data_IF_141744880413
#
_entry.id   IF_141744880413
#
_cell.length_a   1.000
_cell.length_b   1.000
_cell.length_c   1.000
_cell.angle_alpha   90.00
_cell.angle_beta   90.00
_cell.angle_gamma   90.00
#
_symmetry.space_group_name_H-M   'P 1'
#
loop_
_entity.id
_entity.type
_entity.pdbx_description
1 polymer ?
#
# COMPACT_ATOMS: atom_id res chain seq x y z
N UNK A 1 10.84 69.87 -10.84
CA UNK A 1 12.30 70.28 -11.85
C UNK A 1 13.10 70.94 -11.31
N UNK A 2 13.88 71.17 -11.05
CA UNK A 2 14.80 71.38 -10.45
C UNK A 2 15.61 72.41 -11.22
N UNK A 3 15.49 73.63 -10.70
CA UNK A 3 15.70 74.74 -11.47
C UNK A 3 17.06 75.47 -12.06
N UNK A 4 17.75 75.60 -12.93
CA UNK A 4 19.14 76.11 -12.95
C UNK A 4 19.19 77.33 -12.44
N UNK A 5 20.30 77.82 -11.77
CA UNK A 5 20.01 78.69 -10.69
C UNK A 5 21.71 79.35 -11.34
N UNK A 6 22.00 80.57 -10.95
CA UNK A 6 23.22 81.13 -10.67
C UNK A 6 23.87 80.76 -9.77
N UNK A 7 25.76 80.35 -10.09
CA UNK A 7 26.29 79.85 -9.14
C UNK A 7 26.41 80.67 -8.04
N UNK A 8 26.35 82.33 -8.32
CA UNK A 8 26.92 83.39 -7.39
C UNK A 8 25.42 84.05 -6.49
N UNK A 9 24.65 84.26 -7.33
CA UNK A 9 23.18 84.70 -6.69
C UNK A 9 22.03 84.15 -6.47
N UNK A 10 22.07 83.12 -6.83
CA UNK A 10 20.76 82.09 -6.78
C UNK A 10 19.56 82.41 -7.85
N UNK A 11 19.92 83.54 -9.00
CA UNK A 11 18.64 84.34 -10.09
C UNK A 11 19.03 82.79 -10.82
N UNK A 12 17.65 83.52 -11.61
CA UNK A 12 17.50 82.41 -12.55
C UNK A 12 18.21 82.41 -13.97
N UNK A 13 18.91 81.20 -14.38
CA UNK A 13 19.40 81.30 -15.91
C UNK A 13 18.28 80.79 -16.60
N UNK A 14 18.33 82.05 -17.79
CA UNK A 14 17.77 81.76 -19.53
C UNK A 14 18.81 81.77 -20.40
N UNK A 15 18.33 80.60 -21.10
CA UNK A 15 19.37 80.08 -22.30
C UNK A 15 19.39 81.05 -23.26
N UNK A 16 20.45 81.86 -23.73
CA UNK A 16 21.05 82.36 -24.80
C UNK A 16 21.12 81.73 -26.34
N UNK A 17 21.56 82.04 -27.15
CA UNK A 17 21.85 81.91 -28.56
C UNK A 17 23.38 81.25 -28.46
N UNK A 18 23.74 80.27 -28.79
CA UNK A 18 24.84 79.58 -28.74
C UNK A 18 25.32 78.73 -27.22
N UNK A 19 24.74 78.55 -26.41
CA UNK A 19 24.51 77.71 -25.78
C UNK A 19 25.04 78.13 -24.13
N UNK A 20 25.10 79.36 -24.56
CA UNK A 20 25.64 79.73 -23.21
C UNK A 20 24.28 80.51 -22.06
N UNK A 21 23.79 80.51 -21.22
CA UNK A 21 23.51 80.75 -20.02
C UNK A 21 23.37 82.21 -19.67
N UNK A 22 22.71 83.31 -19.03
CA UNK A 22 22.98 84.56 -18.54
C UNK A 22 21.82 84.36 -17.83
N UNK A 23 22.58 85.07 -16.74
CA UNK A 23 21.61 84.89 -14.85
C UNK A 23 20.71 86.07 -15.32
N UNK A 24 19.19 85.96 -15.01
CA UNK A 24 18.47 87.25 -14.95
C UNK A 24 18.60 88.51 -14.13
N UNK A 25 19.16 88.02 -13.03
CA UNK A 25 19.13 88.72 -11.56
C UNK A 25 20.63 89.57 -11.81
N UNK A 26 21.68 88.92 -12.26
CA UNK A 26 23.26 89.34 -11.68
C UNK A 26 23.85 89.88 -13.34
N UNK A 27 23.29 89.26 -14.59
CA UNK A 27 24.05 89.44 -15.96
C UNK A 27 24.93 88.13 -15.99
N UNK A 28 25.21 87.82 -15.09
CA UNK A 28 26.57 86.77 -15.07
C UNK A 28 26.34 85.63 -16.39
N UNK A 29 27.28 85.74 -17.43
CA UNK A 29 27.26 84.30 -18.39
C UNK A 29 27.54 82.94 -17.71
N UNK A 30 26.74 82.13 -17.96
CA UNK A 30 27.36 80.45 -18.12
C UNK A 30 28.06 79.89 -18.88
N UNK A 31 29.16 79.12 -19.06
CA UNK A 31 28.96 78.03 -20.52
C UNK A 31 28.13 77.28 -20.22
N UNK A 32 28.26 76.53 -22.00
CA UNK A 32 27.39 75.45 -21.74
C UNK A 32 28.08 74.32 -21.26
N UNK A 33 28.94 74.17 -21.09
CA UNK A 33 30.26 72.90 -20.10
C UNK A 33 29.57 73.20 -18.78
N UNK A 34 29.60 74.20 -18.17
CA UNK A 34 29.02 74.26 -16.72
C UNK A 34 27.68 74.12 -16.57
N UNK A 35 27.04 74.67 -17.59
CA UNK A 35 25.27 73.86 -17.26
C UNK A 35 24.95 72.59 -17.72
N UNK A 36 26.29 71.97 -18.30
CA UNK A 36 26.13 70.29 -18.59
C UNK A 36 26.55 69.73 -17.15
N UNK A 37 27.66 70.26 -16.20
CA UNK A 37 28.14 70.06 -15.31
C UNK A 37 26.97 70.23 -14.40
N UNK A 38 26.14 71.22 -14.19
CA UNK A 38 24.56 71.46 -13.28
C UNK A 38 23.80 70.43 -13.85
N UNK A 39 23.51 70.11 -14.47
CA UNK A 39 22.61 69.49 -15.20
C UNK A 39 22.56 67.54 -15.00
N UNK A 40 24.30 67.56 -14.70
CA UNK A 40 24.61 65.78 -14.25
C UNK A 40 24.67 66.49 -12.43
N UNK A 41 24.61 67.32 -12.12
CA UNK A 41 24.79 67.87 -10.72
C UNK A 41 23.14 67.79 -10.14
N UNK A 42 22.50 68.14 -10.76
CA UNK A 42 20.65 68.19 -10.88
C UNK A 42 20.08 66.18 -11.36
N UNK A 43 20.85 65.50 -11.87
CA UNK A 43 21.00 64.39 -12.20
C UNK A 43 21.59 63.26 -11.44
N UNK A 44 22.58 63.86 -10.72
CA UNK A 44 22.65 62.67 -9.22
C UNK A 44 21.87 62.01 -9.12
N UNK A 45 21.85 60.78 -9.37
CA UNK A 45 20.76 59.92 -8.52
C UNK A 45 21.04 59.72 -7.44
N UNK A 46 20.27 60.48 -6.16
CA UNK A 46 20.91 60.40 -4.99
C UNK A 46 20.07 58.53 -4.89
N UNK A 47 21.19 57.75 -5.15
CA UNK A 47 21.04 56.50 -4.46
C UNK A 47 20.70 56.22 -2.97
N UNK A 48 19.46 56.76 -2.54
CA UNK A 48 19.38 56.44 -1.27
C UNK A 48 19.50 54.93 -1.09
N UNK A 49 20.70 54.64 -0.17
CA UNK A 49 20.90 53.18 -0.03
C UNK A 49 19.81 52.72 1.53
N UNK A 50 19.03 51.67 0.85
CA UNK A 50 17.74 51.18 1.86
C UNK A 50 17.86 49.85 2.00
N UNK A 51 19.08 49.63 2.08
CA UNK A 51 20.13 48.08 2.31
C UNK A 51 19.62 47.65 4.40
N UNK A 52 19.88 48.85 5.15
CA UNK A 52 18.85 48.72 5.91
C UNK A 52 17.83 48.55 6.73
N UNK A 53 16.84 48.78 5.74
CA UNK A 53 15.54 48.78 5.58
C UNK A 53 14.97 47.11 4.92
N UNK A 54 16.09 46.30 4.74
CA UNK A 54 15.44 44.89 4.48
C UNK A 54 15.24 43.71 5.77
N UNK A 55 16.51 44.20 6.32
CA UNK A 55 15.84 43.14 7.76
C UNK A 55 14.77 43.63 8.41
N UNK A 56 14.44 44.49 8.61
CA UNK A 56 12.99 45.64 9.07
C UNK A 56 11.92 44.85 8.43
N UNK A 57 11.98 45.11 7.09
CA UNK A 57 10.84 44.59 6.28
C UNK A 57 10.84 42.98 6.10
N UNK A 58 11.85 42.52 6.35
CA UNK A 58 11.42 40.64 6.35
C UNK A 58 11.08 40.22 7.44
N UNK A 59 11.31 40.90 8.68
CA UNK A 59 10.42 40.70 9.91
C UNK A 59 9.15 40.74 10.05
N UNK A 60 8.74 41.78 9.64
CA UNK A 60 7.30 42.20 9.06
C UNK A 60 6.86 41.50 8.36
N UNK A 61 7.47 40.65 7.42
CA UNK A 61 6.83 39.88 6.15
C UNK A 61 6.95 38.44 7.01
N UNK A 62 7.77 38.13 7.94
CA UNK A 62 7.47 36.79 8.21
C UNK A 62 6.74 36.87 9.79
N UNK A 63 6.73 37.81 10.09
CA UNK A 63 4.77 38.81 11.37
C UNK A 63 3.83 38.12 10.80
N UNK A 64 3.60 38.51 9.42
CA UNK A 64 2.44 39.34 8.98
C UNK A 64 2.34 37.43 8.48
N UNK A 65 3.03 36.21 8.28
CA UNK A 65 2.77 35.58 7.40
C UNK A 65 2.24 34.16 8.85
N UNK A 66 3.07 34.24 9.53
CA UNK A 66 2.77 33.93 11.35
C UNK A 66 1.16 33.90 11.42
N UNK A 67 1.22 35.03 11.04
CA UNK A 67 -0.63 35.88 11.50
C UNK A 67 -1.33 35.16 10.39
N UNK A 68 -1.42 34.48 9.11
CA UNK A 68 -1.83 33.98 8.39
C UNK A 68 -2.38 35.15 7.43
N UNK A 69 -1.70 36.66 7.53
CA UNK A 69 -2.27 37.70 6.77
C UNK A 69 -0.68 37.17 5.24
N UNK A 70 -0.87 36.47 4.39
CA UNK A 70 -0.25 36.31 3.18
C UNK A 70 -0.26 37.56 1.87
N UNK A 71 -1.49 38.28 1.80
CA UNK A 71 -1.32 39.33 1.37
C UNK A 71 0.13 39.97 1.60
N UNK A 72 -0.05 40.94 2.86
CA UNK A 72 0.86 41.57 3.51
C UNK A 72 2.42 40.84 3.77
N UNK A 73 2.45 39.86 3.98
CA UNK A 73 3.62 38.65 3.81
C UNK A 73 4.00 39.18 2.31
N UNK A 74 3.99 38.98 1.30
CA UNK A 74 3.59 39.02 0.14
C UNK A 74 4.33 40.45 -0.39
N UNK A 75 2.99 41.80 -0.22
CA UNK A 75 3.92 42.69 0.11
C UNK A 75 5.09 43.78 0.62
N UNK A 76 5.60 43.22 1.44
CA UNK A 76 6.95 43.19 2.49
C UNK A 76 7.92 42.64 1.75
N UNK A 77 7.98 40.86 1.36
CA UNK A 77 8.43 40.64 0.10
C UNK A 77 8.78 41.04 -0.86
N UNK A 78 8.21 42.03 -1.54
CA UNK A 78 8.20 42.65 -2.48
C UNK A 78 9.13 43.41 -2.31
N UNK A 79 8.93 44.34 -1.06
CA UNK A 79 9.65 45.89 -1.00
C UNK A 79 11.51 45.55 -0.68
N UNK A 80 11.48 44.03 -0.20
CA UNK A 80 12.99 43.16 0.10
C UNK A 80 13.40 43.02 -1.55
N UNK A 81 12.70 42.63 -2.03
CA UNK A 81 13.05 42.03 -3.76
C UNK A 81 13.34 43.25 -4.68
N UNK A 82 12.79 44.81 -4.17
CA UNK A 82 13.04 45.69 -4.78
C UNK A 82 14.34 46.89 -4.39
N UNK A 83 14.85 46.17 -3.14
CA UNK A 83 16.16 46.91 -2.72
C UNK A 83 17.11 45.46 -2.88
N UNK A 84 16.61 44.42 -3.10
CA UNK A 84 17.58 43.53 -3.42
C UNK A 84 17.31 42.30 -4.01
N UNK A 85 17.11 42.37 -5.44
CA UNK A 85 16.42 41.65 -6.26
C UNK A 85 16.44 40.17 -6.16
N UNK A 86 18.27 39.67 -5.67
CA UNK A 86 18.35 38.22 -5.40
C UNK A 86 18.79 37.62 -4.19
N UNK A 87 17.81 38.84 -3.13
CA UNK A 87 17.42 37.70 -1.58
C UNK A 87 16.53 36.57 -1.70
N UNK A 88 17.13 35.90 -1.46
CA UNK A 88 16.74 34.19 -1.60
C UNK A 88 15.46 34.37 -0.67
N UNK A 89 15.95 34.40 0.65
CA UNK A 89 14.54 34.35 1.73
C UNK A 89 13.56 35.15 1.15
N UNK A 90 13.52 36.48 0.82
CA UNK A 90 12.25 37.30 0.51
C UNK A 90 11.49 36.17 -0.78
N UNK A 91 12.76 36.30 -1.45
CA UNK A 91 12.13 35.08 -2.53
C UNK A 91 11.36 33.92 -2.56
N UNK A 92 11.66 33.12 -1.06
CA UNK A 92 11.06 31.89 -0.57
C UNK A 92 9.94 32.16 -0.14
N UNK A 93 9.60 33.08 0.64
CA UNK A 93 9.02 33.50 1.49
C UNK A 93 7.82 34.04 0.43
N UNK A 94 7.77 35.44 0.09
CA UNK A 94 7.00 35.38 -1.62
C UNK A 94 6.22 34.44 -2.19
N UNK A 95 6.97 33.46 -2.66
CA UNK A 95 6.62 32.08 -3.28
C UNK A 95 5.30 31.35 -2.52
N UNK A 96 5.77 31.30 -0.84
CA UNK A 96 4.49 30.72 -0.26
C UNK A 96 3.43 31.65 -0.09
N UNK A 97 3.57 33.03 0.42
CA UNK A 97 2.45 33.75 0.43
C UNK A 97 1.83 33.92 -0.81
N UNK A 98 2.30 33.71 -1.70
CA UNK A 98 1.47 34.23 -3.06
C UNK A 98 0.33 33.08 -3.34
N UNK A 99 1.02 31.98 -3.33
CA UNK A 99 0.32 30.12 -3.48
C UNK A 99 -0.45 30.25 -2.35
N UNK A 100 -0.55 30.65 -0.77
CA UNK A 100 -1.24 30.11 -0.09
C UNK A 100 -2.80 31.21 -0.54
N UNK A 101 -2.64 32.36 -1.36
CA UNK A 101 -3.34 33.20 -1.77
C UNK A 101 -4.59 32.69 -2.89
N UNK A 102 -3.88 31.37 -3.29
CA UNK A 102 -4.57 30.52 -4.11
C UNK A 102 -6.25 30.24 -4.15
N UNK A 103 -7.13 30.27 -4.94
CA UNK A 103 -8.96 30.11 -5.00
C UNK A 103 -9.03 29.28 -6.32
N UNK A 104 -10.31 28.95 -6.20
CA UNK A 104 -11.08 28.29 -7.13
C UNK A 104 -10.43 29.04 -8.06
N UNK A 105 -10.74 30.22 -8.46
CA UNK A 105 -11.12 31.10 -9.59
C UNK A 105 -9.67 31.73 -10.29
N UNK A 106 -8.70 31.75 -8.68
CA UNK A 106 -7.17 32.74 -9.43
C UNK A 106 -6.18 31.08 -8.69
N UNK A 107 -5.58 30.07 -9.23
CA UNK A 107 -4.86 29.42 -8.78
C UNK A 107 -3.62 29.96 -9.12
N UNK A 108 -2.32 30.68 -7.98
CA UNK A 108 -0.95 31.29 -7.61
C UNK A 108 -0.18 30.41 -7.55
N UNK A 109 -0.59 28.71 -7.38
CA UNK A 109 0.94 27.66 -8.03
C UNK A 109 1.89 27.98 -8.53
N UNK A 110 1.86 28.33 -9.49
CA UNK A 110 2.98 28.65 -10.43
C UNK A 110 3.47 30.11 -10.66
N UNK A 111 2.68 31.08 -9.86
CA UNK A 111 3.78 32.21 -9.15
C UNK A 111 4.44 31.86 -8.11
N UNK A 112 3.68 30.84 -7.33
CA UNK A 112 4.83 30.48 -5.99
C UNK A 112 6.28 30.00 -6.20
N UNK A 113 5.30 28.34 -7.50
CA UNK A 113 7.12 27.46 -7.79
C UNK A 113 7.91 28.55 -7.97
N UNK A 114 7.85 29.21 -9.33
CA UNK A 114 8.56 30.30 -9.79
C UNK A 114 9.35 31.36 -8.99
N UNK A 115 8.68 31.41 -7.85
CA UNK A 115 9.12 32.26 -6.86
C UNK A 115 10.39 31.69 -5.81
N UNK A 116 10.07 30.29 -5.73
CA UNK A 116 10.56 28.82 -4.71
C UNK A 116 12.11 28.68 -5.81
N UNK A 117 11.75 28.39 -6.89
CA UNK A 117 12.59 28.23 -8.29
C UNK A 117 13.87 29.74 -8.29
N UNK A 118 12.94 30.65 -8.30
CA UNK A 118 14.28 31.87 -8.32
C UNK A 118 14.78 32.24 -6.52
N UNK A 119 14.73 31.74 -5.89
CA UNK A 119 14.78 31.86 -4.41
C UNK A 119 16.24 30.73 -4.33
N UNK A 120 16.26 29.25 -5.07
CA UNK A 120 17.34 28.47 -4.98
C UNK A 120 18.09 28.81 -6.02
N UNK A 121 18.28 29.33 -7.22
CA UNK A 121 19.01 29.70 -7.88
C UNK A 121 20.05 30.62 -7.20
N UNK A 122 19.20 31.63 -6.72
CA UNK A 122 19.73 32.93 -5.92
C UNK A 122 20.41 32.53 -4.64
N UNK A 123 20.28 31.45 -4.11
CA UNK A 123 20.91 31.05 -2.74
C UNK A 123 22.51 31.10 -3.08
N UNK A 124 23.05 30.90 -1.59
CA UNK A 124 24.29 30.07 -1.69
C UNK A 124 24.00 28.51 -1.54
N UNK A 125 25.51 27.65 -2.03
CA UNK A 125 25.27 25.74 -2.32
C UNK A 125 25.22 25.64 -0.71
N UNK A 126 25.71 26.28 0.06
CA UNK A 126 25.31 25.90 1.43
C UNK A 126 24.02 25.65 2.34
N UNK A 127 23.15 26.08 1.39
CA UNK A 127 21.93 26.26 2.05
C UNK A 127 20.58 26.08 0.83
N UNK A 128 20.96 25.79 -0.05
CA UNK A 128 20.54 25.17 -1.23
C UNK A 128 19.64 23.79 -1.11
N UNK A 129 20.23 22.95 -0.67
CA UNK A 129 19.25 21.95 0.06
C UNK A 129 18.87 21.77 0.39
N UNK A 130 18.29 22.69 1.89
CA UNK A 130 17.43 23.35 2.98
C UNK A 130 16.51 23.64 2.16
N UNK A 131 16.63 25.07 1.31
CA UNK A 131 15.67 25.48 0.70
C UNK A 131 14.37 24.62 -0.35
N UNK A 132 15.43 23.36 -1.04
CA UNK A 132 15.31 22.84 -1.81
C UNK A 132 14.29 21.96 -1.23
N UNK A 133 14.05 21.26 0.08
CA UNK A 133 13.51 20.45 0.38
C UNK A 133 11.89 20.81 1.45
N UNK A 134 12.61 22.81 1.56
CA UNK A 134 11.52 23.43 2.26
C UNK A 134 10.17 24.06 0.62
N UNK A 135 10.90 24.01 -0.22
CA UNK A 135 9.94 24.07 -1.37
C UNK A 135 9.12 22.73 -2.12
N UNK A 136 9.62 21.69 -1.55
CA UNK A 136 9.06 20.58 -1.96
C UNK A 136 7.85 20.04 -1.23
N UNK A 137 7.88 20.58 0.67
CA UNK A 137 7.05 20.69 1.31
C UNK A 137 5.89 21.41 1.00
N UNK A 138 6.37 22.83 0.97
CA UNK A 138 5.18 23.66 0.34
C UNK A 138 4.42 23.37 -1.26
N UNK A 139 5.08 22.73 -2.18
CA UNK A 139 4.37 22.65 -3.28
C UNK A 139 3.51 21.00 -3.03
N UNK A 140 4.27 19.90 -1.94
CA UNK A 140 3.14 19.08 -1.68
C UNK A 140 1.82 19.60 -0.66
N UNK A 141 2.32 20.35 -0.26
CA UNK A 141 1.39 20.82 0.77
C UNK A 141 0.10 21.63 0.17
N UNK A 142 0.65 22.48 -0.56
CA UNK A 142 0.05 23.39 -1.76
C UNK A 142 -1.08 22.81 -2.54
N UNK A 143 -0.26 21.41 -3.50
CA UNK A 143 -1.25 20.42 -4.33
C UNK A 143 -2.39 20.26 -3.99
N UNK A 144 -2.01 18.82 -2.47
CA UNK A 144 -3.20 18.09 -1.75
C UNK A 144 -4.22 19.45 -1.67
N UNK A 145 -4.11 20.83 -1.04
CA UNK A 145 -4.72 21.90 -0.64
C UNK A 145 -6.25 22.05 -2.40
N UNK A 146 -5.65 22.23 -2.91
CA UNK A 146 -5.79 23.11 -4.44
C UNK A 146 -6.72 21.79 -4.63
N UNK A 147 -6.43 20.49 -4.50
CA UNK A 147 -7.22 19.50 -5.29
C UNK A 147 -8.36 19.02 -4.52
N UNK A 148 -7.94 18.91 -3.10
CA UNK A 148 -9.03 18.91 -2.08
C UNK A 148 -10.25 19.75 -2.28
N UNK A 149 -9.99 21.59 -2.62
CA UNK A 149 -10.87 22.31 -3.21
C UNK A 149 -11.63 22.13 -4.13
N UNK A 150 -11.21 21.81 -5.17
CA UNK A 150 -11.46 21.22 -6.73
C UNK A 150 -12.65 19.54 -6.06
N UNK A 151 -12.06 18.71 -5.68
CA UNK A 151 -12.81 17.67 -4.96
C UNK A 151 -13.98 18.05 -4.29
N UNK A 152 -13.70 18.52 -3.24
CA UNK A 152 -14.92 18.80 -2.52
C UNK A 152 -16.06 20.17 -3.00
N UNK A 153 -15.86 20.92 -4.13
CA UNK A 153 -16.44 21.06 -5.13
C UNK A 153 -17.50 20.38 -5.89
N UNK A 154 -16.69 19.43 -6.25
CA UNK A 154 -17.05 18.58 -7.73
C UNK A 154 -18.48 17.18 -6.99
N UNK A 155 -17.70 17.30 -5.48
CA UNK A 155 -18.66 16.71 -4.71
C UNK A 155 -20.16 17.19 -4.15
N UNK A 156 -20.03 18.57 -4.16
CA UNK A 156 -21.43 19.35 -3.97
C UNK A 156 -22.10 18.93 -4.98
N UNK A 157 -21.34 19.96 -6.90
CA UNK A 157 -21.74 19.88 -7.87
C UNK A 157 -21.47 18.64 -9.01
N UNK A 158 -21.94 17.50 -8.93
CA UNK A 158 -20.81 16.74 -9.62
C UNK A 158 -21.29 16.86 -11.20
N UNK A 159 -20.60 17.85 -11.98
CA UNK A 159 -21.16 18.39 -13.51
C UNK A 159 -19.69 18.58 -14.50
N UNK A 160 -20.07 18.56 -15.34
CA UNK A 160 -19.05 18.75 -16.75
C UNK A 160 -18.04 19.82 -15.83
N UNK A 161 -18.50 21.17 -15.57
CA UNK A 161 -17.41 21.98 -15.42
C UNK A 161 -16.58 21.53 -14.34
N UNK A 162 -17.09 21.05 -13.01
CA UNK A 162 -16.56 20.76 -11.82
C UNK A 162 -15.37 19.65 -12.22
N UNK A 163 -15.85 18.89 -12.98
CA UNK A 163 -14.77 17.56 -13.48
C UNK A 163 -13.69 18.47 -14.60
N UNK A 164 -13.89 18.95 -15.53
CA UNK A 164 -13.05 19.59 -16.26
C UNK A 164 -12.39 20.44 -15.45
N UNK A 165 -12.69 21.22 -14.46
CA UNK A 165 -11.77 22.28 -13.67
C UNK A 165 -10.93 21.19 -12.93
N UNK A 166 -11.37 19.99 -12.15
CA UNK A 166 -10.27 19.40 -11.51
C UNK A 166 -9.50 18.46 -12.10
N UNK A 167 -9.57 17.93 -13.42
CA UNK A 167 -8.75 17.34 -14.47
C UNK A 167 -7.85 18.63 -14.65
N UNK A 168 -8.15 19.82 -14.98
CA UNK A 168 -7.35 20.75 -15.54
C UNK A 168 -6.62 21.36 -14.22
N UNK A 169 -6.63 21.28 -13.01
CA UNK A 169 -6.15 21.53 -11.85
C UNK A 169 -4.74 20.73 -11.74
N UNK A 170 -4.92 19.55 -12.20
CA UNK A 170 -4.01 18.13 -11.76
C UNK A 170 -3.23 18.39 -13.09
N UNK A 171 -3.36 19.01 -14.29
CA UNK A 171 -2.59 18.91 -15.07
C UNK A 171 -1.62 20.22 -15.00
N UNK A 172 -2.31 21.28 -14.73
CA UNK A 172 -1.35 22.34 -14.30
C UNK A 172 -0.61 22.16 -13.28
N UNK A 173 -1.03 21.75 -11.88
CA UNK A 173 0.08 20.67 -10.64
C UNK A 173 0.91 19.93 -11.29
N UNK A 174 0.74 18.64 -12.47
CA UNK A 174 1.76 18.09 -13.08
C UNK A 174 3.08 19.09 -13.58
N UNK A 175 2.59 19.65 -14.63
CA UNK A 175 3.43 21.38 -15.63
C UNK A 175 4.20 21.64 -14.32
N UNK A 176 3.78 22.16 -13.35
CA UNK A 176 4.21 23.10 -12.16
C UNK A 176 5.42 22.64 -11.77
N UNK A 177 4.93 20.90 -11.58
CA UNK A 177 6.53 19.95 -10.49
C UNK A 177 7.51 19.65 -11.91
N UNK A 178 7.03 19.87 -13.13
CA UNK A 178 8.26 19.60 -14.35
C UNK A 178 8.74 20.60 -14.23
N UNK A 179 8.46 21.64 -14.46
CA UNK A 179 9.45 23.01 -14.55
C UNK A 179 9.83 23.43 -12.99
N UNK A 180 9.96 23.10 -11.78
CA UNK A 180 10.53 23.17 -10.80
C UNK A 180 11.68 21.95 -10.99
N UNK A 181 11.43 21.02 -11.74
CA UNK A 181 12.33 19.46 -11.48
C UNK A 181 13.40 20.19 -12.35
N UNK A 182 12.72 20.29 -13.63
CA UNK A 182 13.75 21.14 -14.74
C UNK A 182 14.55 22.20 -14.52
N UNK A 183 14.27 22.85 -13.68
CA UNK A 183 15.02 23.94 -13.08
C UNK A 183 15.89 23.95 -11.98
N UNK A 184 15.68 22.88 -10.91
CA UNK A 184 16.42 23.30 -9.45
C UNK A 184 17.46 21.35 -9.84
N UNK A 185 16.71 20.31 -10.47
CA UNK A 185 17.47 18.91 -10.62
C UNK A 185 17.23 18.64 -9.37
N UNK A 186 15.88 19.09 -8.79
CA UNK A 186 15.47 18.10 -7.68
C UNK A 186 14.53 17.51 -8.13
N UNK A 187 14.76 16.22 -7.41
CA UNK A 187 13.50 15.11 -7.90
C UNK A 187 12.41 15.02 -6.32
N UNK A 188 11.24 15.41 -6.76
CA UNK A 188 9.93 15.10 -6.05
C UNK A 188 9.65 13.42 -5.88
N UNK A 189 9.64 13.20 -4.79
CA UNK A 189 9.01 11.81 -4.86
C UNK A 189 7.28 11.83 -5.39
N UNK A 190 6.96 11.32 -6.45
CA UNK A 190 5.71 11.96 -7.27
C UNK A 190 4.40 10.95 -5.96
N UNK A 191 5.21 9.53 -5.94
CA UNK A 191 4.18 8.86 -5.33
C UNK A 191 3.42 9.24 -3.89
N UNK A 192 4.64 9.85 -3.15
CA UNK A 192 4.14 10.80 -1.38
C UNK A 192 3.32 11.69 -1.90
N UNK A 193 3.41 12.51 -3.05
CA UNK A 193 2.32 13.66 -3.65
C UNK A 193 1.38 13.23 -4.26
N UNK A 194 1.06 12.35 -5.01
CA UNK A 194 0.06 11.77 -5.73
C UNK A 194 -0.86 10.79 -4.97
N UNK A 195 -0.64 10.26 -3.90
CA UNK A 195 -1.50 9.06 -2.85
C UNK A 195 -2.24 10.03 -2.46
N UNK A 196 -2.19 10.69 -1.85
CA UNK A 196 -3.50 11.87 -0.83
C UNK A 196 -3.96 12.52 -1.66
N UNK A 197 -3.77 12.92 -2.84
CA UNK A 197 -4.37 13.59 -4.35
C UNK A 197 -5.20 12.38 -4.24
N UNK A 198 -4.85 11.32 -5.44
CA UNK A 198 -6.03 10.05 -5.86
C UNK A 198 -6.59 9.77 -4.74
N UNK A 199 -6.66 9.56 -3.60
CA UNK A 199 -7.46 9.59 -2.32
C UNK A 199 -8.53 10.27 -2.43
N UNK A 200 -8.23 11.58 -2.44
CA UNK A 200 -9.14 12.04 -2.16
C UNK A 200 -9.99 12.64 -2.91
N UNK A 201 -9.57 12.65 -4.25
CA UNK A 201 -10.53 12.05 -5.61
C UNK A 201 -11.67 11.55 -5.63
N UNK A 202 -10.86 10.20 -5.26
CA UNK A 202 -11.62 8.40 -4.91
C UNK A 202 -12.65 9.22 -4.11
N UNK A 203 -12.53 9.70 -2.68
CA UNK A 203 -13.47 9.93 -2.13
C UNK A 203 -14.54 11.03 -2.31
N UNK A 204 -13.83 12.15 -2.59
CA UNK A 204 -15.38 13.33 -3.60
C UNK A 204 -16.25 12.36 -4.67
N UNK A 205 -15.69 10.90 -5.31
CA UNK A 205 -16.45 10.68 -6.28
C UNK A 205 -17.50 9.86 -5.12
N UNK A 206 -17.54 8.96 -4.24
CA UNK A 206 -17.85 8.30 -3.41
C UNK A 206 -18.83 9.49 -2.32
N UNK A 207 -18.06 10.61 -2.12
CA UNK A 207 -19.10 11.79 -1.17
C UNK A 207 -20.28 11.69 -2.28
N UNK A 208 -19.91 12.25 -3.66
CA UNK A 208 -21.09 13.06 -4.68
C UNK A 208 -21.89 11.95 -4.90
N UNK A 209 -21.46 10.72 -5.38
CA UNK A 209 -22.52 9.54 -5.49
C UNK A 209 -23.33 9.31 -4.33
N UNK A 210 -23.61 9.16 -2.91
CA UNK A 210 -24.58 9.19 -1.81
C UNK A 210 -24.65 10.64 -1.51
N UNK A 211 -24.61 11.62 -1.80
CA UNK A 211 -25.55 13.07 -1.69
C UNK A 211 -25.85 13.48 -2.41
N UNK A 212 -25.59 13.09 -3.93
CA UNK A 212 -25.98 14.17 -4.50
C UNK A 212 -26.79 12.87 -6.02
N UNK A 213 -26.32 12.35 -6.61
CA UNK A 213 -26.20 11.35 -7.84
C UNK A 213 -27.20 10.52 -7.55
N UNK A 214 -27.18 9.50 -6.48
CA UNK A 214 -28.06 8.74 -6.06
C UNK A 214 -29.48 9.23 -5.55
N UNK A 215 -29.52 9.95 -4.86
CA UNK A 215 -30.81 10.76 -4.45
C UNK A 215 -31.50 11.08 -5.19
N UNK A 216 -30.88 12.35 -6.41
CA UNK A 216 -31.58 12.82 -7.15
C UNK A 216 -31.96 12.10 -8.35
N UNK A 217 -31.32 10.72 -8.41
CA UNK A 217 -31.78 9.73 -9.42
C UNK A 217 -32.70 8.66 -8.90
N UNK A 218 -32.57 8.38 -7.41
CA UNK A 218 -33.69 7.29 -6.88
C UNK A 218 -34.88 7.65 -6.63
N UNK A 219 -35.35 9.00 -6.43
CA UNK A 219 -36.26 10.11 -5.88
C UNK A 219 -36.23 9.31 -4.59
N UNK A 220 -37.17 10.16 -3.72
CA UNK A 220 -37.85 9.65 -2.71
C UNK A 220 -38.00 8.62 -2.42
N UNK A 221 -37.50 7.67 -1.45
CA UNK A 221 -37.57 6.12 -1.50
C UNK A 221 -39.09 5.76 -0.70
N UNK A 222 -39.45 6.93 0.34
CA UNK A 222 -40.83 6.49 0.72
C UNK A 222 -41.87 7.21 -0.40
N UNK A 223 -41.61 7.65 -1.50
CA UNK A 223 -42.72 7.85 -2.20
C UNK A 223 -42.55 7.14 -3.38
N UNK A 224 -43.64 6.11 -3.63
CA UNK A 224 -43.28 5.08 -4.50
C UNK A 224 -43.62 5.13 -5.85
N UNK A 225 -44.42 6.54 -6.23
CA UNK A 225 -44.36 7.21 -7.40
C UNK A 225 -43.62 8.32 -7.94
N UNK A 226 -42.46 8.92 -7.20
CA UNK A 226 -41.27 9.23 -7.11
C UNK A 226 -39.90 8.66 -7.64
N UNK A 227 -40.11 8.18 -9.56
CA UNK A 227 -39.45 7.85 -10.37
C UNK A 227 -38.48 8.86 -11.07
N UNK A 228 -36.79 8.31 -11.36
CA UNK A 228 -36.73 9.57 -12.18
C UNK A 228 -37.39 9.07 -13.63
N UNK A 229 -37.61 10.56 -14.31
CA UNK A 229 -37.79 9.97 -15.60
C UNK A 229 -36.70 10.25 -16.51
N UNK A 230 -37.19 10.74 -17.64
CA UNK A 230 -35.72 10.62 -18.77
C UNK A 230 -34.85 11.60 -18.64
N UNK A 231 -35.17 12.87 -17.90
CA UNK A 231 -33.91 13.85 -17.51
C UNK A 231 -33.33 13.34 -16.62
N UNK A 232 -33.92 13.32 -15.22
CA UNK A 232 -33.52 12.56 -14.43
C UNK A 232 -32.37 10.97 -14.64
N UNK A 233 -32.70 10.11 -15.41
CA UNK A 233 -31.94 9.36 -15.76
C UNK A 233 -30.65 9.43 -16.52
N UNK A 234 -30.93 10.55 -17.94
CA UNK A 234 -29.95 10.67 -18.60
C UNK A 234 -28.74 11.66 -17.74
N UNK A 235 -29.33 12.95 -16.68
CA UNK A 235 -28.24 13.60 -15.96
C UNK A 235 -27.46 12.69 -14.93
N UNK A 236 -28.02 10.71 -14.69
CA UNK A 236 -27.71 10.18 -13.55
C UNK A 236 -26.24 9.66 -14.18
N UNK A 237 -26.40 9.47 -15.73
CA UNK A 237 -25.55 8.34 -16.54
C UNK A 237 -24.36 9.33 -16.99
N UNK A 238 -24.79 10.77 -17.41
CA UNK A 238 -23.85 11.90 -17.77
C UNK A 238 -22.67 11.68 -16.29
N UNK A 239 -23.17 12.12 -15.04
CA UNK A 239 -22.38 11.78 -13.69
C UNK A 239 -21.60 10.86 -13.20
N UNK A 240 -22.47 9.66 -13.64
CA UNK A 240 -21.73 8.20 -13.50
C UNK A 240 -20.65 8.55 -14.51
N UNK A 241 -20.58 9.22 -16.05
CA UNK A 241 -19.19 8.95 -16.83
C UNK A 241 -18.42 10.32 -16.04
N UNK A 242 -18.64 11.43 -15.25
CA UNK A 242 -17.75 12.31 -14.70
C UNK A 242 -16.97 11.54 -13.28
N UNK A 243 -17.84 10.50 -12.53
CA UNK A 243 -17.17 9.64 -11.63
C UNK A 243 -16.52 8.98 -12.30
N UNK A 244 -16.64 7.83 -13.23
CA UNK A 244 -15.95 7.18 -13.49
C UNK A 244 -14.33 7.69 -14.64
N UNK A 245 -14.22 8.67 -14.90
CA UNK A 245 -13.04 9.28 -15.47
C UNK A 245 -12.45 9.69 -14.35
N UNK A 246 -12.83 10.62 -13.56
CA UNK A 246 -12.44 10.77 -12.06
C UNK A 246 -11.21 10.00 -10.89
N UNK A 247 -11.86 9.09 -11.17
CA UNK A 247 -11.44 7.62 -10.39
C UNK A 247 -10.51 6.84 -11.36
N UNK A 248 -11.00 6.88 -12.48
CA UNK A 248 -9.50 6.34 -13.33
C UNK A 248 -8.53 7.16 -13.56
N UNK A 249 -8.52 8.35 -13.31
CA UNK A 249 -7.41 9.76 -13.04
C UNK A 249 -6.90 9.40 -11.63
N UNK A 250 -7.27 9.46 -10.74
CA UNK A 250 -7.35 8.84 -9.11
C UNK A 250 -6.05 7.56 -9.57
N UNK A 251 -6.19 6.53 -10.29
CA UNK A 251 -5.12 5.39 -10.41
C UNK A 251 -4.62 5.79 -11.20
N UNK A 252 -4.46 6.88 -12.25
CA UNK A 252 -3.44 7.31 -12.85
C UNK A 252 -2.53 7.82 -12.24
N UNK A 253 -2.83 8.44 -11.08
CA UNK A 253 -1.54 9.15 -10.61
C UNK A 253 -1.27 8.25 -9.40
N UNK A 254 -1.57 7.19 -9.04
CA UNK A 254 -0.86 6.54 -7.79
C UNK A 254 -1.35 5.10 -7.96
N UNK A 255 -0.57 4.43 -8.66
CA UNK A 255 -0.72 3.05 -9.59
C UNK A 255 0.09 1.99 -8.27
N UNK A 256 -0.09 2.32 -7.27
CA UNK A 256 0.89 1.16 -5.96
C UNK A 256 0.89 -0.40 -6.12
N UNK A 257 -0.28 -0.41 -7.07
CA UNK A 257 -0.97 -2.12 -7.11
C UNK A 257 -1.49 -2.60 -5.48
N UNK A 258 -1.95 -1.51 -4.48
CA UNK A 258 -2.22 -1.53 -3.23
C UNK A 258 -3.61 -1.51 -2.98
N UNK A 259 -4.01 -1.46 -1.47
CA UNK A 259 -5.71 -1.84 -1.19
C UNK A 259 -6.46 -0.81 -1.98
N UNK A 260 -5.60 0.57 -2.27
CA UNK A 260 -6.44 1.61 -2.38
C UNK A 260 -6.85 1.76 -3.97
N UNK A 261 -5.79 0.83 -4.33
CA UNK A 261 -6.21 0.56 -5.84
C UNK A 261 -7.05 0.03 -6.18
N UNK A 262 -7.05 -1.57 -5.23
CA UNK A 262 -8.11 -2.09 -5.82
C UNK A 262 -9.67 -1.80 -4.58
N UNK A 263 -10.12 -0.62 -3.97
CA UNK A 263 -10.67 -0.21 -3.67
C UNK A 263 -11.59 0.69 -4.85
N UNK A 264 -10.34 2.01 -5.84
CA UNK A 264 -10.92 2.67 -6.94
C UNK A 264 -11.14 1.33 -7.85
N UNK A 265 -10.48 0.16 -8.06
CA UNK A 265 -11.44 -0.44 -9.33
C UNK A 265 -12.81 -0.84 -8.27
N UNK A 266 -13.05 -1.30 -7.55
CA UNK A 266 -14.51 -1.57 -6.79
C UNK A 266 -15.25 -0.80 -6.99
N UNK A 267 -14.74 0.38 -6.44
CA UNK A 267 -15.77 2.04 -7.16
C UNK A 267 -16.29 1.60 -8.64
N UNK A 268 -15.61 1.99 -9.70
CA UNK A 268 -15.75 1.76 -11.02
C UNK A 268 -16.58 0.75 -11.33
N UNK A 269 -16.18 -0.66 -11.03
CA UNK A 269 -17.12 -1.67 -11.04
C UNK A 269 -18.53 -1.19 -10.25
N UNK A 270 -18.81 -1.26 -9.32
CA UNK A 270 -20.14 -0.31 -8.88
C UNK A 270 -20.84 0.71 -9.49
N UNK A 271 -20.40 2.02 -9.74
CA UNK A 271 -20.63 2.62 -10.71
C UNK A 271 -21.03 2.25 -12.34
N UNK A 272 -20.17 1.43 -12.93
CA UNK A 272 -20.75 0.69 -14.27
C UNK A 272 -22.16 -0.17 -13.95
N UNK A 273 -21.92 -0.93 -13.01
CA UNK A 273 -23.17 -1.72 -12.80
C UNK A 273 -24.27 -0.96 -12.41
N UNK A 274 -23.96 0.15 -11.61
CA UNK A 274 -25.21 0.64 -11.65
C UNK A 274 -25.88 1.90 -12.80
N UNK A 275 -25.29 2.16 -13.75
CA UNK A 275 -25.39 2.57 -15.05
C UNK A 275 -26.40 0.93 -15.81
N UNK A 276 -25.77 0.05 -15.72
CA UNK A 276 -25.98 -1.16 -16.67
C UNK A 276 -27.85 -0.79 -16.33
N UNK A 277 -27.56 -1.19 -14.66
CA UNK A 277 -29.05 -1.62 -14.35
C UNK A 277 -30.07 -0.48 -13.94
N UNK A 278 -29.56 0.73 -14.07
CA UNK A 278 -30.30 2.29 -14.73
C UNK A 278 -31.52 1.92 -15.90
N UNK A 279 -32.59 2.77 -15.37
CA UNK A 279 -33.70 3.17 -16.44
C UNK A 279 -34.51 4.33 -16.33
N UNK A 280 -35.17 4.94 -16.96
CA UNK A 280 -36.03 6.20 -16.79
C UNK A 280 -37.77 5.29 -16.55
N UNK A 281 -38.11 5.73 -16.06
CA UNK A 281 -39.70 5.65 -15.61
C UNK A 281 -40.96 6.67 -16.61
N UNK A 282 -41.67 5.93 -17.24
CA UNK A 282 -43.11 6.80 -17.27
C UNK A 282 -44.48 5.54 -16.98
N UNK A 283 -45.19 6.45 -17.00
CA UNK A 283 -46.75 6.10 -16.42
C UNK A 283 -47.90 6.01 -17.13
N UNK A 284 -48.71 5.28 -17.50
CA UNK A 284 -49.82 5.29 -18.01
C UNK A 284 -50.91 5.27 -17.33
N UNK A 285 -51.73 6.09 -17.23
CA UNK A 285 -52.94 5.74 -16.14
C UNK A 285 -54.09 5.15 -16.62
N UNK A 286 -54.53 4.10 -15.91
CA UNK A 286 -55.16 3.08 -16.23
C UNK A 286 -56.84 3.73 -15.44
N UNK A 287 -58.08 2.08 -15.03
CA UNK A 287 -59.41 2.73 -14.50
C UNK A 287 -58.57 2.24 -13.11
N UNK A 288 -57.35 1.50 -12.99
CA UNK A 288 -56.99 0.88 -12.00
C UNK A 288 -55.84 1.56 -11.09
N UNK A 289 -55.23 2.97 -11.55
CA UNK A 289 -54.20 3.61 -11.17
C UNK A 289 -53.47 3.81 -12.14
N UNK A 290 -52.23 4.33 -11.55
CA UNK A 290 -50.78 4.72 -12.12
C UNK A 290 -50.21 3.03 -12.63
N UNK A 291 -49.92 2.96 -13.78
CA UNK A 291 -49.10 1.92 -14.44
C UNK A 291 -47.86 2.38 -14.93
N UNK A 292 -46.73 1.91 -13.91
CA UNK A 292 -45.22 2.28 -14.80
C UNK A 292 -44.99 1.11 -15.45
N UNK A 293 -43.90 1.95 -16.41
CA UNK A 293 -42.88 0.78 -17.45
C UNK A 293 -41.98 1.43 -17.86
N UNK A 294 -40.76 0.83 -18.01
CA UNK A 294 -39.65 1.35 -18.01
C UNK A 294 -39.89 2.32 -19.49
N UNK A 295 -38.63 3.15 -19.66
CA UNK A 295 -38.92 4.12 -20.95
C UNK A 295 -37.60 4.01 -21.70
N UNK A 296 -36.27 4.59 -21.25
CA UNK A 296 -35.05 4.68 -21.01
C UNK A 296 -34.50 3.72 -20.61
N UNK A 297 -33.31 3.28 -21.37
CA UNK A 297 -32.26 2.74 -20.76
C UNK A 297 -31.49 2.93 -21.36
N UNK A 298 -29.76 1.87 -21.06
CA UNK A 298 -28.70 1.82 -22.01
C UNK A 298 -28.77 1.01 -23.39
N UNK A 299 -28.68 0.94 -24.23
CA UNK A 299 -28.14 -0.16 -25.43
C UNK A 299 -27.58 -1.72 -25.43
N UNK A 300 -27.83 -2.62 -25.54
CA UNK A 300 -27.09 -3.50 -25.23
C UNK A 300 -25.36 -3.84 -25.77
N UNK A 301 -24.92 -2.78 -26.32
CA UNK A 301 -23.72 -2.34 -26.84
C UNK A 301 -23.06 -1.38 -25.80
N UNK A 302 -24.03 -0.42 -25.06
CA UNK A 302 -23.63 0.51 -24.21
C UNK A 302 -23.35 -0.48 -22.88
N UNK A 303 -24.20 -1.07 -22.80
CA UNK A 303 -24.39 -2.27 -21.20
C UNK A 303 -23.31 -3.12 -21.57
N UNK A 304 -22.51 -3.63 -22.72
CA UNK A 304 -21.59 -4.70 -23.12
C UNK A 304 -20.61 -4.07 -23.17
N UNK A 305 -20.72 -2.84 -23.34
CA UNK A 305 -18.62 -1.96 -23.49
C UNK A 305 -18.52 -1.64 -21.92
N UNK A 306 -19.47 -1.42 -21.24
CA UNK A 306 -19.27 -1.48 -20.05
C UNK A 306 -19.61 -2.73 -18.80
N UNK A 307 -19.77 -3.82 -19.15
CA UNK A 307 -19.23 -5.41 -18.71
C UNK A 307 -17.99 -5.29 -19.36
N UNK A 308 -17.53 -4.59 -20.10
CA UNK A 308 -16.05 -5.25 -20.70
C UNK A 308 -14.90 -4.48 -19.60
N UNK A 309 -14.82 -3.32 -19.68
CA UNK A 309 -14.79 -2.54 -18.61
C UNK A 309 -14.39 -3.34 -17.28
N UNK A 310 -15.70 -3.85 -16.45
CA UNK A 310 -15.90 -4.39 -15.57
C UNK A 310 -14.94 -5.58 -15.45
N UNK A 311 -15.04 -6.27 -16.27
CA UNK A 311 -14.15 -7.56 -16.44
C UNK A 311 -12.63 -7.06 -16.28
N UNK A 312 -12.22 -6.19 -17.58
CA UNK A 312 -10.76 -5.75 -17.19
C UNK A 312 -10.81 -5.37 -15.50
N UNK A 313 -11.70 -4.39 -15.23
CA UNK A 313 -10.94 -4.07 -13.45
C UNK A 313 -10.95 -4.85 -12.12
N UNK A 314 -11.84 -5.67 -12.39
CA UNK A 314 -11.82 -7.74 -12.17
C UNK A 314 -10.42 -8.38 -12.42
N UNK A 315 -9.74 -8.23 -13.37
CA UNK A 315 -8.40 -8.61 -13.96
C UNK A 315 -7.72 -8.25 -12.88
N UNK A 316 -7.79 -6.73 -13.05
CA UNK A 316 -6.60 -5.81 -11.96
C UNK A 316 -6.53 -6.40 -10.95
N UNK A 317 -7.85 -6.18 -10.17
CA UNK A 317 -8.03 -6.87 -8.83
C UNK A 317 -7.25 -7.87 -8.46
N UNK A 318 -7.54 -8.80 -9.31
CA UNK A 318 -7.17 -10.21 -9.07
C UNK A 318 -5.31 -10.21 -9.28
N UNK A 319 -5.17 -9.46 -10.36
CA UNK A 319 -3.62 -9.48 -9.93
C UNK A 319 -2.98 -8.60 -9.03
N UNK A 320 -3.40 -7.74 -8.65
CA UNK A 320 -2.85 -7.11 -7.45
C UNK A 320 -3.08 -8.28 -6.48
N UNK A 321 -4.07 -8.69 -5.81
CA UNK A 321 -4.50 -9.72 -5.11
C UNK A 321 -3.10 -11.04 -4.90
N UNK A 322 -3.00 -11.51 -6.44
CA UNK A 322 -2.03 -12.67 -6.50
C UNK A 322 -0.70 -12.38 -6.39
N UNK A 323 -0.28 -11.03 -6.76
CA UNK A 323 1.27 -10.46 -5.86
C UNK A 323 1.20 -10.52 -4.40
N UNK A 324 0.32 -9.52 -3.83
CA UNK A 324 0.78 -9.58 -2.76
C UNK A 324 0.56 -10.92 -1.75
N UNK A 325 -0.35 -11.70 -2.22
CA UNK A 325 -0.53 -13.32 -1.89
C UNK A 325 1.23 -14.07 -1.66
N UNK A 326 1.15 -13.93 -3.12
CA UNK A 326 2.82 -14.47 -3.42
C UNK A 326 3.92 -13.81 -2.63
N UNK A 327 3.93 -12.47 -2.49
CA UNK A 327 4.52 -11.77 -1.35
C UNK A 327 4.68 -12.25 0.20
N UNK A 328 3.30 -12.33 0.55
CA UNK A 328 3.30 -13.05 1.76
C UNK A 328 3.58 -14.52 2.20
N UNK A 329 3.52 -15.04 0.91
CA UNK A 329 3.75 -16.93 1.12
C UNK A 329 5.27 -16.16 1.05
N UNK A 330 5.85 -15.77 0.49
CA UNK A 330 7.32 -15.82 0.36
C UNK A 330 8.33 -15.36 1.39
N UNK A 331 7.46 -14.27 2.30
CA UNK A 331 7.97 -13.70 3.61
C UNK A 331 7.54 -14.66 4.90
N UNK A 332 6.41 -15.26 4.51
CA UNK A 332 6.04 -17.15 5.17
C UNK A 332 7.09 -17.84 5.39
N UNK A 333 7.73 -18.50 4.16
CA UNK A 333 8.23 -19.32 3.81
C UNK A 333 9.86 -18.78 3.88
N UNK A 334 10.46 -17.87 4.05
CA UNK A 334 11.83 -17.59 4.72
C UNK A 334 12.00 -17.57 6.25
N UNK A 335 10.87 -16.82 6.57
CA UNK A 335 10.94 -16.96 8.30
C UNK A 335 10.67 -18.52 8.48
N UNK A 336 10.27 -19.57 8.40
CA UNK A 336 9.95 -20.69 8.54
C UNK A 336 11.29 -21.19 7.88
N UNK A 337 12.13 -21.01 6.98
CA UNK A 337 13.45 -21.08 6.38
C UNK A 337 14.39 -20.72 7.89
N UNK A 338 14.39 -19.84 7.99
CA UNK A 338 15.13 -19.34 9.12
C UNK A 338 14.94 -19.77 10.46
N UNK A 339 13.82 -19.99 10.81
CA UNK A 339 13.53 -21.03 12.20
C UNK A 339 14.08 -22.27 12.06
N UNK A 340 13.97 -23.05 11.10
CA UNK A 340 14.54 -24.23 10.77
C UNK A 340 16.10 -24.42 10.92
N UNK A 341 16.66 -23.61 10.26
CA UNK A 341 18.11 -23.12 10.26
C UNK A 341 18.50 -23.08 11.72
N UNK A 342 18.02 -22.33 12.54
CA UNK A 342 18.01 -21.93 13.68
C UNK A 342 17.78 -22.90 14.95
N UNK A 343 16.71 -23.83 14.09
CA UNK A 343 16.53 -25.45 15.05
C UNK A 343 17.52 -25.97 14.98
N UNK A 344 17.98 -26.71 13.35
CA UNK A 344 19.39 -27.09 13.00
C UNK A 344 20.35 -26.61 13.71
N UNK A 345 20.87 -25.77 14.01
CA UNK A 345 21.61 -25.24 14.77
C UNK A 345 21.79 -25.90 16.11
N UNK A 346 20.82 -25.37 16.86
CA UNK A 346 20.82 -25.02 18.06
C UNK A 346 20.69 -27.25 18.06
N UNK A 347 20.34 -27.90 17.59
CA UNK A 347 20.33 -29.49 17.49
C UNK A 347 21.77 -29.93 17.01
N UNK A 348 22.59 -29.37 16.40
CA UNK A 348 23.50 -29.59 16.02
C UNK A 348 24.94 -29.34 16.94
N UNK A 349 24.74 -27.95 17.79
CA UNK A 349 24.78 -27.60 18.74
C UNK A 349 24.97 -28.31 20.17
N UNK A 350 23.67 -28.76 20.42
CA UNK A 350 23.46 -29.98 21.46
C UNK A 350 24.18 -30.85 21.36
N UNK A 351 24.31 -31.85 19.85
CA UNK A 351 24.39 -32.69 19.90
C UNK A 351 26.50 -33.04 19.83
N UNK A 352 26.47 -31.59 19.52
CA UNK A 352 28.43 -31.25 19.50
C UNK A 352 28.84 -31.39 21.22
N UNK A 353 28.08 -31.13 22.06
CA UNK A 353 28.71 -30.35 23.13
C UNK A 353 28.50 -32.37 23.98
N UNK A 354 26.82 -32.83 23.36
CA UNK A 354 27.09 -34.56 24.50
C UNK A 354 27.04 -34.85 23.60
N UNK A 355 28.30 -35.25 22.77
CA UNK A 355 28.92 -36.40 21.77
C UNK A 355 29.23 -37.57 22.34
N UNK A 356 29.43 -37.48 23.53
CA UNK A 356 29.77 -38.94 24.60
C UNK A 356 28.02 -39.60 24.97
N UNK A 357 27.13 -38.77 25.04
CA UNK A 357 26.12 -39.56 25.36
C UNK A 357 25.30 -39.72 24.19
N UNK A 358 25.58 -39.18 23.06
CA UNK A 358 25.00 -39.49 21.84
C UNK A 358 25.64 -41.15 21.41
N UNK A 359 26.75 -41.04 21.54
CA UNK A 359 27.56 -42.19 21.36
C UNK A 359 27.11 -42.81 22.02
N UNK A 360 26.94 -43.38 23.82
CA UNK A 360 26.25 -44.02 24.54
C UNK A 360 24.92 -44.54 24.09
N UNK A 361 23.72 -43.70 23.46
CA UNK A 361 23.02 -43.52 23.34
C UNK A 361 22.32 -44.59 21.84
N UNK A 362 23.33 -44.40 20.81
CA UNK A 362 23.86 -45.05 19.59
C UNK A 362 24.21 -46.37 20.25
N UNK A 363 25.31 -46.56 21.11
CA UNK A 363 25.67 -47.87 20.95
C UNK A 363 24.66 -48.88 21.92
N UNK A 364 23.93 -48.50 23.09
CA UNK A 364 23.12 -48.77 23.60
C UNK A 364 21.65 -49.72 22.65
N UNK A 365 21.33 -48.50 21.48
CA UNK A 365 20.18 -48.87 20.82
C UNK A 365 20.99 -50.03 19.59
N UNK A 366 22.02 -50.17 19.39
CA UNK A 366 22.48 -50.77 18.43
C UNK A 366 22.51 -52.29 19.21
N UNK A 367 22.80 -52.37 20.10
CA UNK A 367 22.86 -53.75 21.36
C UNK A 367 21.61 -54.14 21.24
N UNK A 368 20.61 -53.25 22.23
CA UNK A 368 19.29 -53.26 21.82
C UNK A 368 18.45 -54.58 21.07
N UNK A 369 18.82 -54.07 19.73
CA UNK A 369 18.46 -54.55 18.25
C UNK A 369 19.09 -56.16 18.41
N UNK A 370 20.58 -55.81 18.52
CA UNK A 370 20.60 -57.46 18.44
C UNK A 370 20.37 -57.96 20.18
N UNK A 371 20.15 -57.77 20.75
CA UNK A 371 19.15 -59.03 21.50
C UNK A 371 18.04 -58.85 21.14
N UNK A 372 17.59 -57.91 20.77
CA UNK A 372 15.85 -58.23 20.26
C UNK A 372 16.32 -59.32 18.66
N UNK A 373 16.91 -59.34 17.85
CA UNK A 373 17.42 -60.09 17.03
C UNK A 373 17.56 -61.55 17.14
N UNK A 374 18.34 -61.78 18.33
CA UNK A 374 18.69 -63.02 19.35
C UNK A 374 17.30 -63.62 19.99
N UNK A 375 16.57 -63.21 20.77
CA UNK A 375 15.42 -63.17 21.23
C UNK A 375 14.44 -63.78 20.31
N UNK A 376 14.60 -62.80 18.93
CA UNK A 376 13.44 -63.62 17.71
C UNK A 376 13.77 -64.86 17.37
N UNK A 377 15.20 -64.83 17.22
CA UNK A 377 15.71 -66.30 17.07
C UNK A 377 14.94 -67.64 18.03
N UNK A 378 15.72 -67.17 19.20
CA UNK A 378 14.84 -68.30 20.51
C UNK A 378 13.59 -67.94 20.05
N UNK A 379 12.65 -67.79 20.00
CA UNK A 379 11.50 -67.44 19.67
C UNK A 379 11.17 -68.33 18.64
N UNK A 380 11.75 -68.86 17.42
CA UNK A 380 11.55 -69.35 16.32
C UNK A 380 11.70 -70.94 16.46
N UNK A 381 12.46 -70.66 17.35
CA UNK A 381 12.97 -72.20 17.75
C UNK A 381 13.52 -72.79 18.97
N UNK A 382 11.65 -72.51 19.68
CA UNK A 382 11.53 -72.97 21.24
C UNK A 382 11.24 -74.21 21.12
N UNK A 383 12.20 -74.85 22.45
CA UNK A 383 11.99 -76.64 22.35
C UNK A 383 10.42 -77.50 22.45
N UNK A 384 10.32 -78.33 21.94
CA UNK A 384 8.91 -78.77 22.52
C UNK A 384 8.30 -79.12 21.22
N UNK A 385 8.35 -78.86 19.50
CA UNK A 385 8.16 -79.08 18.25
C UNK A 385 8.49 -80.60 17.77
N UNK A 386 9.42 -81.19 18.40
CA UNK A 386 10.12 -82.79 18.18
C UNK A 386 8.85 -83.52 19.09
N UNK A 387 9.08 -82.74 20.43
CA UNK A 387 8.00 -83.57 21.41
C UNK A 387 6.85 -83.69 20.89
N UNK A 388 6.10 -82.40 20.68
CA UNK A 388 4.96 -82.60 20.10
C UNK A 388 4.71 -83.37 19.18
N UNK A 389 5.28 -83.10 17.91
CA UNK A 389 5.50 -83.72 16.45
C UNK A 389 5.30 -85.51 17.01
N UNK A 390 6.01 -85.56 18.24
CA UNK A 390 5.94 -87.52 18.18
C UNK A 390 4.73 -88.02 19.04
N UNK A 391 4.21 -86.23 19.94
CA UNK A 391 2.63 -87.02 20.62
C UNK A 391 1.89 -87.19 19.99
N UNK A 392 1.66 -85.89 18.75
CA UNK A 392 0.84 -86.25 17.66
C UNK A 392 0.86 -87.12 16.72
N UNK A 393 2.04 -87.80 16.68
CA UNK A 393 2.29 -88.94 15.98
C UNK A 393 1.24 -90.25 16.56
N UNK A 394 1.83 -89.99 17.92
CA UNK A 394 1.45 -91.25 18.92
C UNK A 394 -0.26 -91.11 19.04
N UNK A 395 -1.05 -89.66 19.05
CA UNK A 395 -2.42 -89.64 19.18
C UNK A 395 -3.13 -90.18 17.79
N UNK A 396 -2.09 -89.70 16.57
CA UNK A 396 -2.98 -90.01 14.96
C UNK A 396 -2.77 -91.57 15.25
N UNK A 397 -1.65 -91.95 15.50
CA UNK A 397 -1.48 -94.09 16.11
C UNK A 397 -2.81 -94.31 16.83
N UNK A 398 -2.96 -94.41 17.77
CA UNK A 398 -4.38 -94.36 18.77
C UNK A 398 -5.33 -94.26 17.84
N UNK A 399 -5.87 -93.07 17.58
CA UNK A 399 -7.26 -92.15 16.56
C UNK A 399 -6.87 -93.90 15.59
N UNK A 400 -6.12 -94.42 14.70
CA UNK A 400 -6.50 -95.28 13.97
C UNK A 400 -6.52 -96.55 14.44
N UNK A 401 -6.11 -97.19 15.19
CA UNK A 401 -6.06 -98.14 16.27
C UNK A 401 -7.05 -98.28 16.75
N UNK A 402 -8.12 -97.06 17.30
CA UNK A 402 -9.72 -96.66 17.83
C UNK A 402 -10.39 -97.04 16.53
N UNK A 403 -10.69 -96.41 15.41
CA UNK A 403 -11.03 -96.90 14.13
C UNK A 403 -10.92 -98.31 13.51
N UNK A 404 -10.21 -99.25 13.72
CA UNK A 404 -9.67 -100.23 13.43
C UNK A 404 -10.76 -101.53 14.36
N UNK A 405 -11.35 -100.70 15.97
CA UNK A 405 -11.92 -101.81 17.04
C UNK A 405 -13.28 -101.55 16.39
N UNK A 406 -14.24 -102.83 15.80
CA UNK A 406 -15.16 -103.00 15.97
C UNK A 406 -16.76 -102.50 16.79
N UNK A 407 -18.15 -102.70 16.74
CA UNK A 407 -18.68 -102.19 17.84
C UNK A 407 -18.77 -102.93 19.35
N UNK A 408 -18.60 -104.68 19.09
CA UNK A 408 -18.65 -105.26 20.67
C UNK A 408 -17.17 -105.16 21.17
N UNK A 409 -16.15 -104.30 20.84
CA UNK A 409 -14.87 -104.61 21.80
C UNK A 409 -15.00 -103.44 22.50
N UNK A 410 -16.09 -103.14 23.61
CA UNK A 410 -16.03 -101.84 24.24
C UNK A 410 -15.33 -101.34 25.10
N UNK A 411 -14.41 -102.48 25.76
CA UNK A 411 -13.35 -102.41 26.56
C UNK A 411 -11.89 -101.99 26.29
N UNK A 412 -11.70 -102.27 24.78
CA UNK A 412 -10.53 -102.35 24.14
C UNK A 412 -10.94 -101.01 23.98
N UNK A 413 -11.53 -100.27 23.53
CA UNK A 413 -12.06 -99.19 23.37
C UNK A 413 -12.11 -98.25 24.01
N UNK A 414 -12.19 -98.43 25.17
CA UNK A 414 -12.47 -97.57 26.32
C UNK A 414 -10.76 -97.39 26.75
N UNK A 415 -10.09 -98.58 26.67
CA UNK A 415 -8.42 -98.45 27.15
C UNK A 415 -7.52 -97.74 25.96
N UNK A 416 -7.91 -97.66 24.85
CA UNK A 416 -7.38 -97.14 24.22
C UNK A 416 -8.11 -95.41 24.21
N UNK A 417 -9.05 -94.83 24.33
CA UNK A 417 -9.31 -93.27 24.94
C UNK A 417 -8.72 -93.27 26.08
N UNK A 418 -8.82 -93.69 27.16
CA UNK A 418 -7.60 -93.07 28.03
C UNK A 418 -6.71 -93.02 27.96
N UNK A 419 -5.50 -93.95 26.79
CA UNK A 419 -4.31 -93.47 26.21
C UNK A 419 -4.71 -92.21 25.47
N UNK A 420 -5.49 -92.20 24.61
CA UNK A 420 -5.65 -91.08 23.88
C UNK A 420 -5.92 -89.76 24.67
N UNK A 421 -6.83 -89.90 25.63
CA UNK A 421 -6.80 -88.62 26.72
C UNK A 421 -5.80 -88.09 27.09
N UNK A 422 -4.71 -88.97 27.81
CA UNK A 422 -3.35 -88.72 28.61
C UNK A 422 -2.44 -88.26 27.70
N UNK A 423 -2.59 -88.95 26.51
CA UNK A 423 -1.76 -88.49 25.23
C UNK A 423 -2.33 -87.53 25.03
N UNK A 424 -3.13 -86.60 24.77
CA UNK A 424 -4.07 -84.81 24.63
C UNK A 424 -3.38 -84.35 25.89
N UNK A 425 -3.80 -85.04 27.07
CA UNK A 425 -3.15 -83.91 28.31
C UNK A 425 -1.59 -83.52 28.25
N UNK A 426 -0.85 -84.85 27.55
CA UNK A 426 0.61 -84.22 27.60
C UNK A 426 0.68 -83.52 26.56
N UNK A 427 -0.37 -83.59 25.57
CA UNK A 427 0.07 -82.64 24.28
C UNK A 427 0.14 -80.95 24.35
N UNK A 428 -1.24 -80.96 25.40
CA UNK A 428 -1.63 -80.17 26.17
C UNK A 428 -0.55 -79.19 26.77
N UNK A 429 0.06 -79.79 27.96
CA UNK A 429 1.02 -79.43 28.52
C UNK A 429 2.33 -78.98 28.27
N UNK A 430 3.12 -79.94 26.86
CA UNK A 430 3.97 -79.19 25.98
C UNK A 430 3.59 -77.89 25.10
N UNK A 431 2.23 -78.02 24.99
CA UNK A 431 1.65 -77.00 24.23
C UNK A 431 1.79 -75.56 24.92
N UNK A 432 0.94 -75.85 26.11
CA UNK A 432 1.03 -74.90 27.10
C UNK A 432 2.39 -74.46 27.51
N UNK A 433 3.72 -75.64 27.73
CA UNK A 433 4.93 -74.67 28.44
C UNK A 433 5.43 -74.17 27.42
N UNK A 434 5.34 -74.02 25.48
CA UNK A 434 6.25 -73.77 24.73
C UNK A 434 5.35 -72.26 24.46
N UNK A 435 3.92 -71.92 24.60
CA UNK A 435 3.64 -70.86 24.65
C UNK A 435 3.54 -70.05 25.74
N UNK A 436 3.57 -70.66 26.93
CA UNK A 436 4.60 -70.17 28.05
C UNK A 436 5.67 -69.14 27.76
N UNK A 437 6.68 -69.98 27.38
CA UNK A 437 8.03 -69.42 27.21
C UNK A 437 7.90 -68.48 25.52
N UNK A 438 7.16 -68.86 25.00
CA UNK A 438 7.17 -67.78 23.89
C UNK A 438 6.42 -66.10 24.39
N UNK A 439 5.65 -66.47 25.28
CA UNK A 439 5.06 -65.17 25.87
C UNK A 439 6.21 -64.39 26.91
N UNK A 440 6.73 -65.05 27.51
CA UNK A 440 8.01 -64.51 27.84
C UNK A 440 8.74 -64.12 27.49
N UNK A 441 9.51 -64.53 26.35
CA UNK A 441 10.48 -63.68 25.07
C UNK A 441 9.66 -62.58 24.46
N UNK A 442 8.58 -62.96 24.06
CA UNK A 442 7.77 -61.47 23.52
C UNK A 442 7.67 -60.47 24.46
N UNK A 443 7.59 -60.88 25.85
CA UNK A 443 7.04 -59.73 26.85
C UNK A 443 9.16 -58.89 26.92
N UNK A 444 10.10 -59.46 26.95
CA UNK A 444 11.42 -59.06 27.10
C UNK A 444 11.58 -58.40 25.54
N UNK A 445 11.31 -58.63 24.63
CA UNK A 445 11.01 -58.12 22.77
C UNK A 445 10.93 -56.80 23.72
N UNK A 446 9.01 -56.78 23.48
CA UNK A 446 8.58 -55.82 23.84
C UNK A 446 9.06 -54.50 24.74
N UNK A 447 9.52 -54.66 25.86
CA UNK A 447 10.86 -54.02 27.07
C UNK A 447 11.70 -53.25 25.79
N UNK A 448 12.79 -54.33 25.33
CA UNK A 448 13.63 -53.93 24.28
C UNK A 448 13.57 -52.74 23.21
N UNK A 449 11.94 -53.20 22.82
CA UNK A 449 11.77 -51.97 21.50
C UNK A 449 11.15 -51.05 22.12
N UNK A 450 10.62 -50.92 23.28
CA UNK A 450 9.69 -49.64 24.12
C UNK A 450 11.36 -49.18 24.24
N UNK A 451 12.63 -49.33 24.73
CA UNK A 451 13.92 -48.32 25.01
C UNK A 451 14.20 -47.85 23.92
N UNK A 452 14.26 -49.06 22.70
CA UNK A 452 14.45 -48.57 21.28
C UNK A 452 13.78 -47.55 20.79
N UNK A 453 13.00 -47.43 21.04
CA UNK A 453 11.72 -46.19 20.45
C UNK A 453 12.22 -45.24 21.27
N UNK A 454 12.52 -44.84 22.76
CA UNK A 454 12.68 -44.04 23.52
C UNK A 454 14.06 -43.30 23.21
N UNK A 455 15.19 -43.77 23.00
CA UNK A 455 16.38 -43.39 22.75
C UNK A 455 16.12 -42.95 21.37
N UNK A 456 15.17 -43.98 20.02
CA UNK A 456 14.83 -42.81 19.13
C UNK A 456 14.76 -41.87 18.94
N UNK A 457 13.79 -41.68 19.76
CA UNK A 457 12.88 -40.66 19.89
C UNK A 457 14.06 -38.88 20.64
N UNK A 458 14.47 -39.85 21.74
CA UNK A 458 15.66 -38.80 22.15
C UNK A 458 16.41 -38.24 21.18
N UNK A 459 17.39 -39.09 20.48
CA UNK A 459 18.02 -38.78 19.21
C UNK A 459 17.51 -37.89 18.03
N UNK A 460 16.04 -38.16 18.55
CA UNK A 460 15.85 -36.91 17.01
C UNK A 460 14.80 -35.74 17.68
N UNK A 461 14.45 -35.26 18.71
CA UNK A 461 14.20 -34.83 19.51
C UNK A 461 14.75 -33.40 19.00
N UNK A 462 13.67 -32.44 18.80
CA UNK A 462 13.95 -30.70 18.04
C UNK A 462 14.60 -30.39 19.59
N UNK A 463 15.93 -29.06 19.35
CA UNK A 463 16.19 -28.57 20.59
C UNK A 463 16.07 -27.06 20.20
#
# INVERSE_FOLDING_TARGET
>A
MAALVCDICGGKLVMGVGGIAVCDSCGLEHSADRLKEKVQEIKGIVRVDNSHMIENYMEIAKSAKDAGNEAEAEAYCNKVIEIEPTNYRAWMLKGEAAAWQSSLQNSRLDEGVSAFIKAINNAPDEVKEDLIEEAKEQIKNLAVAMISLRADHFAKWPDEEETNGLISEIVSLLDTIVLFISQTKALIPMEELMAPIANKINQSVVEAWQNVIWPEYNGDPDDSDDRAGKYEWQTFIERVGYCTLLVEKAISLCDRDDEDDIQRYENLIFLHNAAIDSCSWDYNITSWGKSWNKEWSLTDEAKNARRQLIRDYEEKIEAIKSVKAMEKAAKKAEKNRIKREKAQKRFDAYWAEHASEKVSLEAERKSLAEQIVTLEKEMENIPGETEKANIQEHINSLIAKQGTLGWFKGKEKRAVQEKLDAANAQLNVVSERMEATKQEIEKRIHILRTRSAEITSELKKAR
#
